data_IF_855626422190
#
_entry.id   IF_855626422190
#
_cell.length_a   1.000
_cell.length_b   1.000
_cell.length_c   1.000
_cell.angle_alpha   90.00
_cell.angle_beta   90.00
_cell.angle_gamma   90.00
#
_symmetry.space_group_name_H-M   'P 1'
#
loop_
_entity.id
_entity.type
_entity.pdbx_description
1 polymer ?
#
# COMPACT_ATOMS: atom_id res chain seq x y z
N UNK A 1 15.59 8.31 2.01
CA UNK A 1 14.89 7.61 2.84
C UNK A 1 15.78 8.07 4.31
N UNK A 2 17.30 7.66 4.39
CA UNK A 2 18.13 7.26 5.61
C UNK A 2 17.80 8.85 6.28
N UNK A 3 17.64 9.64 5.96
CA UNK A 3 17.10 11.18 6.00
C UNK A 3 16.04 11.30 6.68
N UNK A 4 14.75 10.74 6.06
CA UNK A 4 13.62 10.35 6.43
C UNK A 4 13.23 9.55 7.85
N UNK A 5 14.04 8.53 7.83
CA UNK A 5 14.38 7.56 9.30
C UNK A 5 15.05 7.83 10.04
N UNK A 6 15.60 8.96 10.39
CA UNK A 6 16.57 9.66 11.50
C UNK A 6 17.59 8.64 11.60
N UNK A 7 18.68 8.36 11.14
CA UNK A 7 19.70 8.15 11.93
C UNK A 7 21.14 8.85 10.98
N UNK A 8 21.60 10.50 10.76
CA UNK A 8 22.82 10.89 10.97
C UNK A 8 23.46 10.71 10.13
N UNK A 9 24.31 11.88 9.30
CA UNK A 9 25.20 12.05 8.91
C UNK A 9 25.72 13.39 7.81
N UNK A 10 25.75 14.17 8.73
CA UNK A 10 26.09 15.96 8.20
C UNK A 10 27.50 16.28 6.78
N UNK A 11 27.31 16.44 5.65
CA UNK A 11 27.69 17.35 5.35
C UNK A 11 27.25 17.65 3.68
N UNK A 12 26.17 18.91 3.23
CA UNK A 12 26.77 19.70 2.13
C UNK A 12 25.75 21.05 2.27
N UNK A 13 26.00 21.92 2.15
CA UNK A 13 25.58 22.96 1.92
C UNK A 13 24.91 23.52 0.10
N UNK A 14 23.57 24.38 0.99
CA UNK A 14 23.60 25.15 -0.44
C UNK A 14 23.01 24.54 -2.16
N UNK A 15 21.87 24.63 -2.33
CA UNK A 15 20.98 25.12 -3.10
C UNK A 15 19.39 25.45 -2.67
N UNK A 16 19.05 26.57 -2.77
CA UNK A 16 17.77 26.25 -2.02
C UNK A 16 16.85 26.54 -3.40
N UNK A 17 16.10 25.53 -3.70
CA UNK A 17 14.62 25.24 -4.07
C UNK A 17 14.25 23.33 -3.87
N UNK A 18 13.08 23.08 -3.48
CA UNK A 18 12.82 21.99 -3.07
C UNK A 18 13.21 21.14 -1.89
N UNK A 19 13.60 21.32 -1.01
CA UNK A 19 14.01 20.82 0.19
C UNK A 19 13.03 20.82 1.41
N UNK A 20 12.43 19.72 1.37
CA UNK A 20 10.93 19.41 2.57
C UNK A 20 12.17 19.44 3.58
N UNK A 21 11.66 20.88 4.60
CA UNK A 21 11.90 21.65 5.75
C UNK A 21 12.22 19.93 6.77
N UNK A 22 12.78 19.07 6.75
CA UNK A 22 12.95 17.49 7.34
C UNK A 22 13.71 17.75 8.67
N UNK A 23 14.77 18.94 8.88
CA UNK A 23 15.36 19.44 9.69
C UNK A 23 14.31 19.91 10.90
N UNK A 24 13.09 19.99 10.51
CA UNK A 24 12.38 20.45 11.90
C UNK A 24 11.59 19.18 12.61
N UNK A 25 12.18 19.00 13.68
CA UNK A 25 12.15 18.06 14.59
C UNK A 25 10.39 17.81 14.41
N UNK A 26 9.44 18.93 14.32
CA UNK A 26 8.33 18.43 14.31
C UNK A 26 7.45 18.05 12.41
N UNK A 27 8.45 18.39 11.86
CA UNK A 27 7.50 17.92 10.23
C UNK A 27 6.98 16.82 10.64
N UNK A 28 5.92 16.94 9.43
CA UNK A 28 4.84 15.61 9.38
C UNK A 28 4.88 15.37 8.26
N UNK A 29 4.40 13.91 7.34
CA UNK A 29 4.03 13.76 6.28
C UNK A 29 2.62 14.63 5.72
N UNK A 30 1.89 14.58 6.83
CA UNK A 30 0.33 15.41 6.42
C UNK A 30 0.97 16.88 6.40
N UNK A 31 1.71 17.30 6.37
CA UNK A 31 2.21 19.19 6.13
C UNK A 31 2.88 19.23 5.12
N UNK A 32 2.62 18.37 4.13
CA UNK A 32 3.36 18.05 2.49
C UNK A 32 2.46 17.88 1.72
N UNK A 33 1.30 17.09 1.92
CA UNK A 33 0.26 16.24 1.14
C UNK A 33 -1.20 16.85 1.67
N UNK A 34 -1.91 17.41 0.39
CA UNK A 34 -3.04 17.65 0.86
C UNK A 34 -4.17 16.75 1.25
N UNK A 35 -3.63 15.41 0.41
CA UNK A 35 -4.37 14.59 0.75
C UNK A 35 -4.18 13.18 1.02
N UNK A 36 -3.82 12.34 1.90
CA UNK A 36 -3.73 10.93 2.03
C UNK A 36 -4.55 10.16 2.02
N UNK A 37 -4.45 9.06 1.41
CA UNK A 37 -5.27 8.06 1.12
C UNK A 37 -4.94 6.84 1.05
N UNK A 38 -5.18 5.36 1.40
CA UNK A 38 -4.73 4.06 1.01
C UNK A 38 -5.69 2.84 1.45
N UNK A 39 -5.74 1.58 0.70
CA UNK A 39 -6.21 0.77 1.03
C UNK A 39 -5.75 -0.10 2.02
N UNK A 40 -6.23 -1.41 2.66
CA UNK A 40 -6.09 -2.31 3.20
C UNK A 40 -4.75 -1.53 4.26
N UNK A 41 -3.78 -1.96 4.69
CA UNK A 41 -2.67 -1.74 5.61
C UNK A 41 -2.31 -0.39 4.89
N UNK A 42 -2.13 0.34 3.60
CA UNK A 42 -2.35 1.88 3.46
C UNK A 42 -3.27 2.31 4.17
N UNK A 43 -4.51 2.24 4.46
CA UNK A 43 -5.53 2.82 4.71
C UNK A 43 -5.29 2.87 6.39
N UNK A 44 -4.79 2.05 7.31
CA UNK A 44 -3.96 2.22 8.52
C UNK A 44 -2.91 2.99 8.67
N UNK A 45 -1.91 3.11 7.51
CA UNK A 45 -1.26 4.20 7.67
C UNK A 45 -1.77 5.54 7.28
N UNK A 46 -2.65 5.36 6.01
CA UNK A 46 -3.04 6.69 6.26
C UNK A 46 -3.95 7.62 7.37
N UNK A 47 -4.53 6.69 7.83
CA UNK A 47 -5.47 7.16 9.53
C UNK A 47 -4.09 7.48 10.50
N UNK A 48 -2.88 6.69 10.88
CA UNK A 48 -1.99 6.88 11.57
C UNK A 48 -1.46 8.27 11.13
N UNK A 49 -1.18 8.73 9.78
CA UNK A 49 -0.11 9.69 9.33
C UNK A 49 -1.44 11.23 9.51
N UNK A 50 -3.06 10.91 9.56
CA UNK A 50 -3.46 11.83 9.81
C UNK A 50 -4.64 12.22 10.60
N UNK A 51 -4.58 11.17 11.72
CA UNK A 51 -5.41 11.30 12.80
C UNK A 51 -4.88 12.41 13.89
N UNK A 52 -5.82 13.76 14.25
CA UNK A 52 -5.06 14.85 15.12
C UNK A 52 -4.54 14.47 16.89
N UNK A 53 -3.76 14.89 17.19
CA UNK A 53 -3.50 15.25 18.36
C UNK A 53 -4.37 16.79 19.22
N UNK A 54 -4.24 16.65 20.76
CA UNK A 54 -5.18 17.47 21.19
C UNK A 54 -4.61 19.02 20.69
N UNK A 55 -3.60 18.92 19.66
CA UNK A 55 -3.13 20.00 19.10
C UNK A 55 -3.68 20.39 17.43
N UNK A 56 -3.98 19.68 17.28
CA UNK A 56 -4.74 19.62 15.60
C UNK A 56 -3.40 18.97 14.77
N UNK A 57 -2.38 18.36 15.14
CA UNK A 57 -1.37 17.93 14.36
C UNK A 57 -1.29 16.46 14.31
N UNK A 58 -0.65 15.54 13.32
CA UNK A 58 -0.73 14.24 13.46
C UNK A 58 -0.05 13.45 14.60
N UNK A 59 -1.19 12.22 15.21
CA UNK A 59 -0.38 11.81 16.14
C UNK A 59 1.05 11.18 16.23
N UNK A 60 1.07 10.81 14.81
CA UNK A 60 2.35 9.30 14.50
C UNK A 60 3.07 10.42 13.39
N UNK A 61 4.53 9.87 13.57
CA UNK A 61 5.25 10.37 12.87
C UNK A 61 5.68 8.94 11.74
N UNK A 62 5.77 9.00 10.46
CA UNK A 62 6.52 7.80 9.75
C UNK A 62 7.18 6.62 10.70
N UNK A 63 8.08 7.18 11.49
CA UNK A 63 9.06 5.89 11.78
C UNK A 63 8.22 5.57 12.86
N UNK A 64 6.69 5.62 13.35
CA UNK A 64 6.33 5.22 14.78
C UNK A 64 5.24 4.52 13.96
N UNK A 65 5.18 4.15 12.22
CA UNK A 65 4.28 3.21 11.70
C UNK A 65 5.03 1.95 11.57
N UNK A 66 6.42 2.29 10.74
CA UNK A 66 7.42 0.91 11.58
C UNK A 66 7.62 0.24 12.53
N UNK A 67 7.75 1.08 13.36
CA UNK A 67 7.82 0.51 15.20
C UNK A 67 6.45 -0.32 15.59
N UNK A 68 5.09 0.66 14.71
CA UNK A 68 3.84 -0.34 15.26
C UNK A 68 3.54 -1.64 14.53
N UNK A 69 4.32 -1.82 13.18
CA UNK A 69 4.18 -2.80 12.43
C UNK A 69 5.62 -4.22 13.25
N UNK A 70 6.56 -3.52 13.73
CA UNK A 70 7.55 -4.62 14.35
C UNK A 70 7.08 -4.66 15.54
N UNK A 71 5.57 -3.86 16.41
CA UNK A 71 5.70 -4.94 17.90
C UNK A 71 4.27 -5.02 17.52
N UNK A 72 3.29 -4.95 16.95
CA UNK A 72 2.03 -5.37 16.70
C UNK A 72 1.56 -6.59 15.71
N UNK A 73 2.22 -6.71 14.59
CA UNK A 73 2.50 -7.68 13.09
C UNK A 73 2.09 -9.08 13.96
N UNK A 74 2.66 -9.60 14.72
CA UNK A 74 2.98 -10.59 15.12
C UNK A 74 1.22 -11.08 16.02
N UNK A 75 0.94 -9.86 16.62
CA UNK A 75 -0.56 -10.22 17.27
C UNK A 75 -1.87 -9.74 16.29
N UNK A 76 -1.28 -9.12 14.84
CA UNK A 76 -2.54 -8.66 13.83
C UNK A 76 -2.58 -9.99 13.60
N UNK A 77 -1.59 -10.14 12.82
CA UNK A 77 -1.05 -12.15 11.69
C UNK A 77 -1.20 -13.05 12.99
N UNK A 78 -1.69 -13.22 13.92
CA UNK A 78 -1.45 -14.17 14.85
C UNK A 78 -2.18 -15.59 13.85
N UNK A 79 -1.85 -16.87 14.26
CA UNK A 79 -2.72 -18.07 13.99
C UNK A 79 -3.58 -18.32 15.15
N UNK A 80 -4.21 -17.47 15.09
CA UNK A 80 -5.22 -18.00 16.35
C UNK A 80 -6.81 -18.84 15.55
N UNK A 81 -6.23 -20.29 15.51
CA UNK A 81 -7.45 -21.00 15.50
C UNK A 81 -8.48 -21.29 16.12
N UNK A 82 -8.38 -20.17 17.13
CA UNK A 82 -9.56 -20.28 18.52
C UNK A 82 -10.54 -18.78 18.87
N UNK A 83 -9.88 -17.85 18.52
CA UNK A 83 -9.83 -16.62 19.52
C UNK A 83 -9.51 -15.53 18.43
N UNK A 84 -10.35 -15.31 17.32
CA UNK A 84 -10.59 -13.58 16.72
C UNK A 84 -11.63 -13.10 17.60
N UNK A 85 -11.38 -11.99 17.94
CA UNK A 85 -12.07 -10.86 18.51
C UNK A 85 -13.60 -10.37 17.56
N UNK A 86 -13.45 -10.79 15.96
CA UNK A 86 -14.39 -10.55 15.32
C UNK A 86 -14.98 -12.05 15.26
N UNK A 87 -16.29 -12.29 15.75
CA UNK A 87 -17.16 -13.22 15.62
C UNK A 87 -17.95 -13.18 14.61
N UNK A 88 -17.02 -13.40 12.69
CA UNK A 88 -18.07 -13.97 12.25
C UNK A 88 -19.27 -14.76 12.29
N UNK A 89 -20.39 -14.17 11.78
CA UNK A 89 -21.61 -15.17 12.17
C UNK A 89 -21.71 -15.73 11.34
N UNK A 90 -22.40 -17.28 11.51
CA UNK A 90 -22.79 -18.22 11.55
C UNK A 90 -23.28 -18.54 9.68
N UNK A 91 -24.05 -17.11 9.45
CA UNK A 91 -24.93 -16.69 8.51
C UNK A 91 -23.83 -16.40 7.18
N UNK A 92 -22.78 -15.15 7.52
CA UNK A 92 -21.70 -14.83 6.68
C UNK A 92 -20.65 -16.03 6.49
N UNK A 93 -20.58 -17.29 6.82
CA UNK A 93 -19.84 -18.74 6.90
C UNK A 93 -21.08 -19.35 5.45
N UNK A 94 -22.29 -19.46 6.06
CA UNK A 94 -22.81 -19.59 4.65
C UNK A 94 -22.83 -19.57 3.38
N UNK A 95 -22.80 -17.82 3.46
CA UNK A 95 -22.97 -17.30 2.37
C UNK A 95 -21.31 -17.07 1.45
N UNK A 96 -20.51 -18.07 1.97
CA UNK A 96 -19.15 -18.27 1.24
C UNK A 96 -19.61 -19.63 0.52
N UNK A 97 -20.42 -20.38 1.15
CA UNK A 97 -20.50 -21.77 1.07
C UNK A 97 -21.64 -22.14 0.06
N UNK A 98 -22.45 -21.40 -0.14
CA UNK A 98 -23.94 -22.35 -0.67
C UNK A 98 -24.44 -20.74 -1.94
N UNK A 99 -23.71 -20.28 -2.74
CA UNK A 99 -24.21 -19.60 -3.97
C UNK A 99 -23.33 -20.72 -5.25
N UNK A 100 -24.34 -21.27 -6.14
CA UNK A 100 -23.71 -21.44 -7.73
C UNK A 100 -23.18 -20.14 -8.25
N UNK A 101 -21.60 -20.04 -8.34
CA UNK A 101 -20.88 -19.14 -8.59
C UNK A 101 -21.29 -18.83 -9.68
N UNK A 102 -22.20 -18.64 -10.86
CA UNK A 102 -21.96 -18.19 -12.00
C UNK A 102 -21.42 -16.94 -12.20
N UNK A 103 -20.42 -16.46 -12.93
CA UNK A 103 -19.32 -15.58 -13.14
C UNK A 103 -20.02 -14.31 -13.03
N UNK A 104 -20.47 -13.86 -11.90
CA UNK A 104 -21.23 -12.21 -11.60
C UNK A 104 -20.74 -12.12 -10.46
N UNK A 105 -19.25 -11.29 -10.25
CA UNK A 105 -18.84 -11.08 -9.11
C UNK A 105 -19.97 -9.76 -9.03
N UNK A 106 -20.20 -10.51 -7.28
CA UNK A 106 -20.77 -9.44 -6.81
C UNK A 106 -20.84 -8.07 -6.96
N UNK A 107 -21.50 -7.35 -6.11
CA UNK A 107 -21.67 -5.82 -6.56
C UNK A 107 -20.41 -5.18 -5.31
N UNK A 108 -20.17 -5.86 -4.31
CA UNK A 108 -19.38 -5.79 -3.18
C UNK A 108 -18.08 -6.46 -3.64
N UNK A 109 -17.63 -7.40 -3.97
CA UNK A 109 -16.91 -7.82 -4.42
C UNK A 109 -15.94 -6.83 -5.46
N UNK A 110 -17.00 -6.21 -7.02
CA UNK A 110 -16.74 -5.11 -7.93
C UNK A 110 -16.30 -3.92 -7.00
N UNK A 111 -16.94 -3.42 -6.22
CA UNK A 111 -16.69 -2.54 -5.28
C UNK A 111 -15.15 -2.42 -4.91
N UNK A 112 -14.88 -3.35 -4.19
CA UNK A 112 -13.33 -3.88 -3.39
C UNK A 112 -12.52 -3.87 -4.48
N UNK A 113 -12.04 -4.60 -5.96
CA UNK A 113 -11.66 -4.32 -6.50
C UNK A 113 -11.54 -3.07 -7.53
N UNK A 114 -12.34 -2.44 -7.52
CA UNK A 114 -12.19 -1.27 -7.83
C UNK A 114 -11.83 -0.08 -7.06
N UNK A 115 -12.02 -0.24 -5.46
CA UNK A 115 -11.74 0.51 -4.74
C UNK A 115 -9.67 0.21 -4.87
N UNK A 116 -9.10 -0.88 -4.87
CA UNK A 116 -7.91 -0.95 -4.46
C UNK A 116 -7.50 -0.70 -6.17
N UNK A 117 -8.28 -0.90 -7.30
CA UNK A 117 -7.29 -0.26 -8.35
C UNK A 117 -7.65 1.07 -8.98
N UNK A 118 -8.56 1.64 -8.08
CA UNK A 118 -9.36 3.34 -8.67
C UNK A 118 -8.43 4.20 -7.89
N UNK A 119 -7.56 4.04 -6.00
CA UNK A 119 -7.35 5.02 -5.50
C UNK A 119 -6.99 6.07 -5.71
N UNK A 120 -5.93 6.00 -7.00
CA UNK A 120 -5.77 7.34 -7.37
C UNK A 120 -6.16 8.43 -8.07
N UNK A 121 -7.31 7.43 -9.02
CA UNK A 121 -8.39 8.52 -9.38
C UNK A 121 -9.40 8.77 -8.38
N UNK A 122 -9.73 8.12 -7.11
CA UNK A 122 -10.94 8.45 -6.69
C UNK A 122 -10.68 9.78 -5.38
N UNK A 123 -8.99 9.50 -5.31
CA UNK A 123 -8.22 10.50 -4.62
C UNK A 123 -8.10 11.66 -5.34
N UNK A 124 -7.69 11.90 -7.00
CA UNK A 124 -7.41 13.10 -7.61
C UNK A 124 -9.04 13.66 -7.76
N UNK A 125 -9.70 12.69 -7.78
CA UNK A 125 -11.10 13.42 -8.36
C UNK A 125 -11.76 13.98 -6.09
N UNK A 126 -11.61 13.67 -5.53
CA UNK A 126 -11.96 14.23 -4.40
C UNK A 126 -11.02 15.58 -4.17
N UNK A 127 -9.93 15.67 -4.04
CA UNK A 127 -9.24 16.47 -4.33
C UNK A 127 -9.50 18.32 -5.30
N UNK A 128 -9.93 17.27 -6.64
CA UNK A 128 -10.47 18.49 -7.51
C UNK A 128 -12.00 18.72 -7.00
N UNK A 129 -12.88 17.91 -6.48
CA UNK A 129 -14.17 18.29 -6.19
C UNK A 129 -14.48 19.01 -5.14
N UNK A 130 -13.62 19.22 -3.93
CA UNK A 130 -13.87 20.29 -2.93
C UNK A 130 -12.96 21.10 -3.60
N UNK A 131 -13.12 21.89 -4.70
CA UNK A 131 -12.32 22.96 -5.45
C UNK A 131 -10.87 23.50 -4.94
N UNK A 132 -10.62 21.90 -4.94
CA UNK A 132 -8.89 22.48 -4.06
C UNK A 132 -7.79 22.57 -5.70
N UNK A 133 -8.20 22.47 -6.23
CA UNK A 133 -7.01 22.64 -7.62
C UNK A 133 -7.68 22.19 -8.91
N UNK A 134 -6.85 22.44 -9.67
CA UNK A 134 -7.16 21.75 -11.26
C UNK A 134 -6.51 20.60 -11.74
N UNK A 135 -6.65 19.47 -12.52
CA UNK A 135 -6.12 18.32 -13.03
C UNK A 135 -4.71 18.36 -13.11
N UNK A 136 -4.18 19.79 -14.13
CA UNK A 136 -2.97 19.94 -14.42
C UNK A 136 -1.90 20.25 -13.12
N UNK A 137 -2.16 20.71 -11.84
CA UNK A 137 -1.92 21.00 -10.87
C UNK A 137 -1.79 20.45 -9.50
N UNK A 138 -2.13 19.22 -9.49
CA UNK A 138 -1.94 17.76 -9.01
C UNK A 138 -0.54 17.18 -9.21
N UNK A 139 -0.15 16.77 -8.28
CA UNK A 139 1.21 15.98 -7.52
C UNK A 139 0.60 14.91 -6.89
N UNK A 140 0.97 13.45 -7.49
CA UNK A 140 0.43 11.77 -7.21
C UNK A 140 1.69 11.58 -6.75
N UNK A 141 2.02 10.64 -5.44
CA UNK A 141 3.24 10.02 -5.00
C UNK A 141 2.25 8.94 -5.07
N UNK A 142 2.72 7.67 -5.54
CA UNK A 142 1.72 6.49 -4.98
C UNK A 142 2.77 5.41 -4.38
N UNK A 143 2.25 4.96 -3.43
CA UNK A 143 2.97 3.87 -3.12
C UNK A 143 2.45 2.43 -3.18
N UNK A 144 3.28 1.27 -3.66
CA UNK A 144 3.23 0.03 -3.05
C UNK A 144 3.92 -0.65 -2.76
N UNK A 145 3.18 -1.81 -2.07
CA UNK A 145 3.62 -2.77 -0.86
C UNK A 145 4.83 -3.40 -1.19
N UNK A 146 4.96 -3.60 -2.36
CA UNK A 146 5.72 -4.80 -3.54
C UNK A 146 5.15 -5.46 -4.13
N UNK A 147 5.58 -6.02 -5.31
CA UNK A 147 4.99 -7.37 -6.15
C UNK A 147 6.07 -8.31 -6.43
N UNK A 148 5.59 -9.51 -6.46
CA UNK A 148 6.29 -10.59 -6.50
C UNK A 148 7.29 -10.01 -8.11
N UNK A 149 8.44 -10.85 -8.16
CA UNK A 149 9.22 -10.59 -9.38
C UNK A 149 8.46 -11.38 -10.66
N UNK A 150 8.46 -11.06 -11.72
CA UNK A 150 7.67 -11.99 -12.98
C UNK A 150 7.64 -13.20 -12.58
N UNK A 151 8.84 -13.77 -13.01
CA UNK A 151 9.53 -15.37 -12.61
C UNK A 151 8.83 -15.93 -11.51
N UNK A 152 8.34 -15.50 -10.23
CA UNK A 152 7.82 -16.06 -9.03
C UNK A 152 6.47 -15.57 -8.88
N UNK A 153 5.52 -14.91 -9.77
CA UNK A 153 4.38 -15.00 -10.01
C UNK A 153 3.82 -16.94 -10.21
N UNK A 154 2.84 -16.46 -9.54
CA UNK A 154 1.40 -17.72 -9.30
C UNK A 154 1.75 -18.34 -10.87
N UNK A 155 1.91 -19.30 -11.05
CA UNK A 155 1.87 -20.17 -12.54
C UNK A 155 0.69 -21.05 -12.54
N UNK A 156 -0.29 -20.65 -13.38
CA UNK A 156 -1.20 -21.76 -13.28
C UNK A 156 -0.93 -22.98 -13.76
N UNK A 157 -1.03 -24.70 -13.53
CA UNK A 157 -0.83 -25.62 -13.38
C UNK A 157 -1.97 -26.60 -14.10
N UNK A 158 -1.65 -27.95 -14.33
CA UNK A 158 -2.99 -28.84 -14.78
C UNK A 158 -3.54 -29.35 -13.63
N UNK A 159 -4.94 -29.95 -13.85
CA UNK A 159 -5.90 -29.95 -12.72
C UNK A 159 -7.26 -30.11 -12.86
N UNK A 160 -7.64 -30.62 -11.55
CA UNK A 160 -9.00 -29.84 -11.30
C UNK A 160 -8.94 -29.11 -9.59
N UNK A 161 -9.05 -27.91 -9.39
CA UNK A 161 -8.63 -26.92 -8.22
C UNK A 161 -9.54 -27.02 -7.30
N UNK A 162 -10.57 -26.97 -7.89
CA UNK A 162 -11.98 -26.66 -7.16
C UNK A 162 -11.93 -25.34 -6.11
N UNK A 163 -12.77 -24.69 -5.48
CA UNK A 163 -12.61 -23.67 -4.74
C UNK A 163 -11.60 -23.54 -3.57
N UNK A 164 -11.27 -24.73 -2.82
CA UNK A 164 -10.66 -24.50 -1.62
C UNK A 164 -9.51 -24.39 -2.18
N UNK A 165 -8.75 -25.26 -3.33
CA UNK A 165 -7.36 -24.73 -3.87
C UNK A 165 -6.89 -22.77 -4.81
N UNK A 166 -8.16 -22.73 -4.56
CA UNK A 166 -8.15 -21.29 -4.93
C UNK A 166 -8.23 -20.06 -3.57
N UNK A 167 -8.83 -20.68 -2.84
CA UNK A 167 -9.03 -19.92 -1.09
C UNK A 167 -7.66 -19.91 -0.35
N UNK A 168 -7.37 -21.34 -0.30
CA UNK A 168 -5.93 -22.00 0.60
C UNK A 168 -5.62 -22.74 -0.06
N UNK A 169 -4.15 -22.99 -0.09
CA UNK A 169 -3.25 -24.04 -0.50
C UNK A 169 -2.42 -24.86 0.91
N UNK A 170 -1.70 -26.10 0.88
CA UNK A 170 -0.91 -26.39 2.02
C UNK A 170 -0.15 -25.39 2.32
N UNK A 171 0.06 -24.59 1.45
CA UNK A 171 1.54 -23.70 1.88
C UNK A 171 1.21 -22.68 2.24
N UNK A 172 -0.01 -22.40 2.74
CA UNK A 172 -1.27 -21.34 3.36
C UNK A 172 -0.67 -20.36 2.30
N UNK A 173 -0.67 -20.20 0.95
CA UNK A 173 -1.09 -19.57 -0.07
C UNK A 173 -2.21 -19.15 -0.57
N UNK A 174 -2.68 -17.98 -0.59
CA UNK A 174 -4.12 -17.83 -1.01
C UNK A 174 -3.90 -16.93 -2.61
N UNK A 175 -4.53 -18.52 -3.24
CA UNK A 175 -3.67 -18.01 -4.89
C UNK A 175 -5.06 -16.76 -5.70
N UNK A 176 -6.14 -16.43 -4.98
CA UNK A 176 -7.12 -15.99 -5.51
C UNK A 176 -6.90 -14.42 -4.83
N UNK A 177 -6.19 -13.90 -3.45
CA UNK A 177 -6.16 -12.65 -3.46
C UNK A 177 -4.89 -12.28 -4.09
N UNK A 178 -3.68 -13.44 -4.15
CA UNK A 178 -2.38 -12.68 -4.75
C UNK A 178 -2.78 -12.20 -6.06
N UNK A 179 -3.61 -13.20 -7.30
CA UNK A 179 -3.92 -12.56 -8.16
C UNK A 179 -4.77 -11.46 -8.36
N UNK A 180 -5.83 -11.15 -7.29
CA UNK A 180 -6.34 -9.93 -7.07
C UNK A 180 -5.59 -8.65 -6.67
N UNK A 181 -4.74 -8.47 -5.73
CA UNK A 181 -3.87 -7.88 -5.57
C UNK A 181 -3.11 -7.49 -6.64
N UNK A 182 -1.86 -8.43 -7.27
CA UNK A 182 -1.37 -8.46 -8.54
C UNK A 182 -2.05 -8.01 -9.57
N UNK A 183 -3.16 -8.13 -9.98
CA UNK A 183 -3.87 -7.15 -10.80
C UNK A 183 -4.47 -6.05 -10.16
N UNK A 184 -4.83 -5.66 -9.17
CA UNK A 184 -4.82 -4.04 -9.15
C UNK A 184 -3.67 -3.19 -8.92
N UNK A 185 -2.49 -3.46 -8.67
CA UNK A 185 -1.23 -2.82 -9.15
C UNK A 185 -1.03 -2.82 -9.99
N UNK A 186 -0.83 -3.47 -10.92
CA UNK A 186 -0.95 -3.51 -12.62
C UNK A 186 -1.79 -2.49 -13.33
N UNK A 187 -3.42 -2.24 -12.91
CA UNK A 187 -4.03 -1.48 -13.48
C UNK A 187 -3.92 0.06 -12.72
N UNK A 188 -3.90 0.02 -11.34
CA UNK A 188 -3.43 1.02 -10.65
C UNK A 188 -2.20 1.95 -11.65
N UNK A 189 -0.92 1.50 -11.72
CA UNK A 189 0.09 1.73 -12.28
C UNK A 189 -0.15 2.11 -14.55
N UNK A 190 -0.54 1.13 -14.50
CA UNK A 190 -1.06 1.37 -16.04
C UNK A 190 -2.11 2.92 -16.27
N UNK A 191 -3.22 2.61 -15.37
CA UNK A 191 -4.31 3.96 -15.45
C UNK A 191 -3.63 4.87 -15.02
N UNK A 192 -3.11 5.22 -14.09
CA UNK A 192 -2.59 6.25 -14.04
C UNK A 192 -1.20 7.11 -14.44
N UNK A 193 -0.75 5.84 -14.71
CA UNK A 193 0.83 6.72 -15.62
C UNK A 193 -0.20 6.81 -16.86
N UNK A 194 -1.13 6.24 -17.65
CA UNK A 194 -1.50 6.69 -18.77
C UNK A 194 -2.30 7.64 -18.69
N UNK A 195 -3.16 8.23 -17.66
CA UNK A 195 -3.85 9.52 -17.84
C UNK A 195 -2.78 10.84 -17.82
N UNK A 196 -1.89 10.66 -16.55
CA UNK A 196 -0.91 11.59 -16.35
C UNK A 196 -0.28 11.50 -17.81
N UNK A 197 0.60 10.37 -18.25
CA UNK A 197 0.94 10.95 -19.78
C UNK A 197 0.42 11.74 -20.54
N UNK A 198 -0.95 11.27 -21.77
CA UNK A 198 -1.89 11.71 -21.99
C UNK A 198 -2.34 13.06 -21.71
N UNK A 199 -2.42 13.38 -20.61
CA UNK A 199 -2.27 14.25 -19.99
C UNK A 199 -1.24 15.51 -20.21
N UNK A 200 -0.30 15.29 -20.52
CA UNK A 200 1.57 16.17 -20.63
C UNK A 200 1.36 16.30 -19.38
N UNK A 201 1.57 15.50 -18.09
CA UNK A 201 1.94 15.49 -16.85
C UNK A 201 2.56 14.50 -16.19
N UNK A 202 3.38 13.84 -16.99
CA UNK A 202 3.99 12.34 -16.75
C UNK A 202 5.02 12.54 -15.72
N UNK A 203 5.32 13.92 -15.26
CA UNK A 203 6.20 14.38 -14.11
C UNK A 203 5.15 14.28 -12.92
N UNK A 204 4.39 14.74 -12.87
CA UNK A 204 3.05 14.93 -11.48
C UNK A 204 2.97 13.35 -11.23
N UNK A 205 3.51 12.21 -11.67
CA UNK A 205 2.87 11.05 -11.41
C UNK A 205 4.24 10.25 -10.97
N UNK A 206 4.31 9.82 -9.96
CA UNK A 206 5.44 8.81 -9.49
C UNK A 206 5.11 7.81 -8.57
N UNK A 207 5.14 6.57 -8.96
CA UNK A 207 4.66 5.32 -8.24
C UNK A 207 6.20 4.65 -7.53
N UNK A 208 6.14 4.61 -6.62
CA UNK A 208 7.58 3.59 -6.15
C UNK A 208 6.87 2.70 -5.61
N UNK A 209 7.27 1.16 -6.40
CA UNK A 209 7.12 -0.12 -6.40
C UNK A 209 8.07 -0.77 -5.59
N UNK A 210 8.15 -2.00 -5.08
CA UNK A 210 9.54 -2.46 -4.87
C UNK A 210 9.38 -3.87 -5.66
N UNK A 211 10.34 -4.89 -5.92
CA UNK A 211 10.01 -6.56 -6.47
C UNK A 211 10.67 -6.86 -5.81
N UNK A 212 9.48 -8.00 -5.27
CA UNK A 212 9.55 -8.81 -3.60
C UNK A 212 10.16 -10.56 -4.29
N UNK A 213 11.17 -11.15 -3.56
CA UNK A 213 10.91 -12.63 -3.76
C UNK A 213 9.67 -13.29 -2.87
N UNK A 214 9.38 -14.23 -3.63
CA UNK A 214 7.77 -14.93 -3.04
C UNK A 214 8.34 -14.91 -1.34
N UNK A 215 9.01 -15.21 -1.25
CA UNK A 215 9.11 -15.55 0.57
C UNK A 215 8.72 -13.83 1.25
N UNK A 216 9.41 -13.25 0.75
CA UNK A 216 9.57 -11.54 0.92
C UNK A 216 7.86 -10.87 0.84
N UNK A 217 6.85 -11.39 -0.11
CA UNK A 217 5.78 -10.87 -0.77
C UNK A 217 4.85 -11.78 0.36
N UNK A 218 5.00 -12.67 1.29
CA UNK A 218 3.55 -12.74 1.74
C UNK A 218 3.27 -11.98 2.68
N UNK A 219 1.92 -11.73 2.68
CA UNK A 219 1.14 -10.52 3.27
C UNK A 219 1.29 -10.44 4.77
N UNK A 220 1.28 -11.67 5.61
CA UNK A 220 1.16 -12.59 7.06
C UNK A 220 2.51 -12.98 7.70
N UNK A 221 3.66 -12.75 6.58
CA UNK A 221 4.58 -13.55 7.24
C UNK A 221 5.19 -12.23 8.51
N UNK A 222 4.92 -12.16 9.59
CA UNK A 222 5.54 -11.34 10.59
C UNK A 222 6.66 -11.75 11.58
N UNK A 223 7.65 -12.55 10.69
CA UNK A 223 8.97 -12.95 11.51
C UNK A 223 9.84 -11.77 11.27
N UNK A 224 10.60 -11.93 12.29
CA UNK A 224 11.99 -11.08 12.25
C UNK A 224 12.49 -10.43 11.31
N UNK A 225 13.37 -11.71 10.70
CA UNK A 225 13.72 -11.71 9.48
C UNK A 225 12.89 -11.31 8.22
N UNK A 226 11.68 -11.40 8.10
CA UNK A 226 10.85 -10.89 7.19
C UNK A 226 10.41 -9.71 7.27
N UNK A 227 10.54 -9.13 8.47
CA UNK A 227 10.07 -7.58 8.37
C UNK A 227 11.60 -6.60 7.95
N UNK A 228 13.33 -7.50 8.93
CA UNK A 228 14.06 -6.63 8.67
C UNK A 228 14.23 -6.74 7.30
N UNK A 229 14.39 -7.79 6.07
CA UNK A 229 14.08 -7.40 4.99
C UNK A 229 13.22 -6.78 4.51
N UNK A 230 12.10 -6.15 4.59
CA UNK A 230 10.91 -5.71 4.15
C UNK A 230 11.47 -4.11 4.71
N UNK A 231 12.10 -3.71 5.69
CA UNK A 231 12.55 -2.29 5.82
C UNK A 231 13.68 -1.92 5.15
N UNK A 232 14.48 -2.63 4.82
CA UNK A 232 15.40 -2.59 3.67
C UNK A 232 15.07 -2.44 2.48
N UNK A 233 13.82 -3.20 1.79
CA UNK A 233 13.41 -3.40 0.89
C UNK A 233 13.23 -2.14 0.59
N UNK A 234 12.53 -0.73 1.84
CA UNK A 234 12.13 0.14 1.98
C UNK A 234 13.07 1.29 1.63
N UNK A 235 14.05 0.85 2.59
CA UNK A 235 15.01 2.41 2.50
C UNK A 235 16.01 1.90 1.12
N UNK A 236 16.04 1.00 0.65
CA UNK A 236 16.58 0.87 -0.49
C UNK A 236 16.02 1.27 -1.81
N UNK A 237 14.91 1.17 -1.65
CA UNK A 237 13.67 1.74 -2.74
C UNK A 237 13.83 3.11 -2.77
N UNK A 238 13.57 3.95 -1.39
CA UNK A 238 13.60 5.46 -1.30
C UNK A 238 14.88 5.98 -1.20
N UNK A 239 16.30 5.08 -1.08
CA UNK A 239 17.30 5.73 -1.35
C UNK A 239 17.75 5.69 -2.73
N UNK A 240 17.18 4.61 -3.90
CA UNK A 240 17.08 4.68 -5.24
C UNK A 240 16.41 5.73 -6.02
N UNK A 241 15.29 6.19 -5.15
CA UNK A 241 14.61 7.52 -5.64
C UNK A 241 14.32 8.68 -4.81
N UNK A 242 15.63 9.05 -4.10
CA UNK A 242 16.21 10.37 -3.69
C UNK A 242 15.70 11.42 -4.44
N UNK A 243 16.36 11.26 -5.37
CA UNK A 243 16.73 12.44 -6.70
C UNK A 243 15.56 12.61 -6.66
N UNK A 244 14.52 12.11 -7.51
CA UNK A 244 13.52 11.74 -8.01
C UNK A 244 12.11 12.81 -6.77
N UNK A 245 12.48 12.17 -5.85
CA UNK A 245 11.83 12.61 -4.95
C UNK A 245 11.61 13.66 -4.31
N UNK A 246 13.22 15.04 -4.98
CA UNK A 246 12.92 16.26 -4.71
C UNK A 246 12.80 17.11 -5.48
N UNK A 247 12.38 16.44 -6.95
CA UNK A 247 11.81 17.08 -8.23
C UNK A 247 10.61 17.54 -7.73
#
# INVERSE_FOLDING_TARGET
>A
MNEWLGNGGSSAKEHHEGKLDVDKKDARIADYFDFIAGASTGGLIAAMLTAPNDKKRPLFAAKDIVKFYEEQSSNIFTNRGEQSPFKVDEKSQLLLAEEDFKISIPDEARMEIQQFSYQVYVAAREVMKEGKTDFDKLVVVSLGTGAPNERDRLEVGGGEWGIFDWLWQDDNSNPLLDILMTAADELTEMYASSIFQYSGLKNNYTRLQANLALTESMVDDTSQKNLENLKKIGEDLATKNDAKLEE
#
